data_IF_773446998807
#
_entry.id   IF_773446998807
#
_cell.length_a   1.000
_cell.length_b   1.000
_cell.length_c   1.000
_cell.angle_alpha   90.00
_cell.angle_beta   90.00
_cell.angle_gamma   90.00
#
_symmetry.space_group_name_H-M   'P 1'
#
loop_
_entity.id
_entity.type
_entity.pdbx_description
1 polymer ?
#
# COMPACT_ATOMS: atom_id res chain seq x y z
N UNK A 1 29.71 -26.09 -3.50
CA UNK A 1 30.26 -25.32 -4.27
C UNK A 1 29.38 -24.01 -4.74
N UNK A 2 29.37 -23.18 -3.77
CA UNK A 2 28.50 -22.02 -4.36
C UNK A 2 28.73 -21.25 -5.10
N UNK A 3 28.28 -21.36 -6.36
CA UNK A 3 28.09 -20.75 -7.35
C UNK A 3 28.56 -19.20 -7.43
N UNK A 4 29.77 -18.78 -8.21
CA UNK A 4 29.90 -17.28 -7.70
C UNK A 4 28.91 -16.64 -8.99
N UNK A 5 27.38 -16.25 -8.27
CA UNK A 5 26.51 -15.81 -9.26
C UNK A 5 26.67 -14.26 -8.93
N UNK A 6 27.04 -13.64 -10.09
CA UNK A 6 27.23 -12.28 -10.06
C UNK A 6 25.97 -11.80 -10.72
N UNK A 7 25.02 -10.77 -9.40
CA UNK A 7 23.84 -10.81 -9.94
C UNK A 7 24.23 -8.88 -10.59
N UNK A 8 23.11 -9.04 -11.17
CA UNK A 8 23.01 -8.44 -12.33
C UNK A 8 22.15 -6.28 -11.15
N UNK A 9 22.41 -5.69 -11.69
CA UNK A 9 22.32 -4.16 -10.90
C UNK A 9 20.58 -4.23 -11.79
N UNK A 10 19.74 -4.44 -11.12
CA UNK A 10 18.56 -4.37 -11.05
C UNK A 10 17.98 -2.92 -10.38
N UNK A 11 17.27 -1.99 -11.38
CA UNK A 11 16.57 -0.72 -11.23
C UNK A 11 15.25 -0.79 -11.29
N UNK A 12 14.67 -2.02 -11.83
CA UNK A 12 13.07 -2.09 -11.47
C UNK A 12 11.90 -1.59 -10.32
N UNK A 13 11.12 -0.40 -11.16
CA UNK A 13 10.18 -0.10 -10.29
C UNK A 13 9.33 -1.29 -9.32
N UNK A 14 9.06 -2.10 -9.78
CA UNK A 14 8.43 -3.25 -8.96
C UNK A 14 7.96 -4.48 -9.85
N UNK A 15 7.97 -5.88 -9.33
CA UNK A 15 8.96 -5.56 -8.34
C UNK A 15 10.43 -5.51 -8.04
N UNK A 16 10.49 -4.77 -6.92
CA UNK A 16 12.02 -4.65 -6.78
C UNK A 16 13.03 -5.17 -6.80
N UNK A 17 14.34 -5.17 -6.38
CA UNK A 17 15.60 -5.63 -5.92
C UNK A 17 15.27 -5.72 -4.09
N UNK A 18 15.64 -6.86 -3.93
CA UNK A 18 15.70 -7.51 -2.61
C UNK A 18 16.65 -7.59 -2.07
N UNK A 19 17.17 -7.44 -0.71
CA UNK A 19 18.67 -8.04 -0.25
C UNK A 19 19.12 -9.02 -0.23
N UNK A 20 20.28 -9.56 -0.31
CA UNK A 20 20.42 -10.46 -0.86
C UNK A 20 20.72 -11.70 0.71
N UNK A 21 21.04 -11.05 1.95
CA UNK A 21 20.81 -11.56 3.03
C UNK A 21 19.16 -12.29 3.28
N UNK A 22 18.32 -11.43 2.73
CA UNK A 22 16.72 -11.96 2.66
C UNK A 22 16.52 -13.05 1.87
N UNK A 23 17.20 -13.16 0.66
CA UNK A 23 17.10 -14.05 -0.03
C UNK A 23 17.78 -14.89 0.58
N UNK A 24 18.78 -15.09 0.53
CA UNK A 24 20.03 -16.20 1.43
C UNK A 24 18.79 -17.02 2.70
N UNK A 25 18.52 -16.02 3.67
CA UNK A 25 17.86 -16.58 4.60
C UNK A 25 16.44 -17.43 4.31
N UNK A 26 15.58 -16.92 3.09
CA UNK A 26 14.42 -17.36 2.66
C UNK A 26 15.09 -18.75 1.50
N UNK A 27 15.87 -18.96 0.62
CA UNK A 27 16.88 -20.30 0.81
C UNK A 27 17.07 -21.05 1.57
N UNK A 28 17.83 -20.33 2.85
CA UNK A 28 18.52 -21.38 3.63
C UNK A 28 16.86 -22.03 4.38
N UNK A 29 15.81 -21.63 4.47
CA UNK A 29 14.83 -22.05 5.30
C UNK A 29 14.12 -22.58 4.17
N UNK A 30 13.99 -22.35 3.31
CA UNK A 30 12.77 -22.92 2.20
C UNK A 30 12.31 -24.53 2.01
N UNK A 31 13.23 -25.82 2.39
CA UNK A 31 13.04 -26.96 3.29
C UNK A 31 12.71 -27.18 4.68
N UNK A 32 13.25 -26.51 4.96
CA UNK A 32 13.09 -26.45 6.74
C UNK A 32 13.36 -25.12 7.39
N UNK A 33 11.67 -24.48 7.79
CA UNK A 33 11.80 -23.62 8.42
C UNK A 33 12.32 -23.87 10.24
N UNK A 34 13.26 -23.16 10.30
CA UNK A 34 14.15 -23.62 11.63
C UNK A 34 13.78 -24.81 12.51
N UNK A 35 13.77 -25.79 11.93
CA UNK A 35 13.85 -27.14 12.87
C UNK A 35 12.48 -27.68 12.53
N UNK A 36 11.36 -26.86 12.44
CA UNK A 36 10.05 -27.22 12.12
C UNK A 36 9.67 -28.70 11.15
N UNK A 37 10.58 -28.98 10.51
CA UNK A 37 10.72 -30.38 9.35
C UNK A 37 9.86 -29.93 8.26
N UNK A 38 9.64 -28.95 7.96
CA UNK A 38 8.51 -28.33 6.68
C UNK A 38 8.87 -26.89 6.67
N UNK A 39 8.44 -26.45 4.96
CA UNK A 39 8.62 -25.10 4.58
C UNK A 39 7.29 -24.32 4.44
N UNK A 40 7.59 -23.35 5.22
CA UNK A 40 6.76 -22.18 5.61
C UNK A 40 5.64 -22.07 4.55
N UNK A 41 5.80 -22.42 3.10
CA UNK A 41 4.98 -22.71 2.29
C UNK A 41 3.93 -23.78 2.02
N UNK A 42 3.95 -25.35 2.97
CA UNK A 42 3.79 -26.29 3.43
C UNK A 42 2.34 -25.63 4.80
N UNK A 43 2.88 -25.01 5.32
CA UNK A 43 2.53 -24.60 6.73
C UNK A 43 0.98 -24.33 7.13
N UNK A 44 0.28 -25.24 7.56
CA UNK A 44 -1.53 -24.49 7.78
C UNK A 44 -0.95 -22.99 8.64
N UNK A 45 -2.47 -22.28 8.05
CA UNK A 45 -1.86 -20.97 8.84
C UNK A 45 -2.40 -20.34 10.42
N UNK A 46 -3.25 -22.20 10.61
CA UNK A 46 -3.31 -22.30 11.98
C UNK A 46 -2.17 -22.97 12.71
N UNK A 47 -1.04 -23.40 12.52
CA UNK A 47 -0.16 -23.87 13.01
C UNK A 47 0.63 -22.97 13.84
N UNK A 48 0.92 -22.96 14.85
CA UNK A 48 1.98 -22.45 16.25
C UNK A 48 2.96 -21.48 15.31
N UNK A 49 3.44 -22.45 14.30
CA UNK A 49 4.64 -21.41 13.87
C UNK A 49 4.40 -21.03 12.71
N UNK A 50 3.27 -20.90 11.95
CA UNK A 50 2.73 -19.98 11.28
C UNK A 50 2.15 -18.90 11.84
N UNK A 51 1.41 -19.20 13.09
CA UNK A 51 0.84 -17.62 13.66
C UNK A 51 1.93 -16.81 14.36
N UNK A 52 3.34 -17.42 14.66
CA UNK A 52 4.50 -16.87 15.12
C UNK A 52 5.03 -15.64 14.10
N UNK A 53 4.95 -16.46 12.86
CA UNK A 53 5.44 -15.71 11.61
C UNK A 53 5.17 -14.38 11.23
N UNK A 54 3.66 -14.00 11.21
CA UNK A 54 2.35 -13.47 11.00
C UNK A 54 2.21 -12.78 12.28
N UNK A 55 2.61 -12.67 12.95
CA UNK A 55 2.43 -11.94 14.49
C UNK A 55 3.59 -11.16 14.71
N UNK A 56 4.81 -11.88 14.47
CA UNK A 56 6.16 -10.88 14.59
C UNK A 56 6.01 -9.85 13.13
N UNK A 57 5.68 -10.09 12.04
CA UNK A 57 5.43 -9.33 10.74
C UNK A 57 4.30 -8.54 11.37
N UNK A 58 3.43 -8.70 11.90
CA UNK A 58 2.54 -7.22 12.28
C UNK A 58 3.26 -6.31 13.35
N UNK A 59 3.99 -7.02 14.09
CA UNK A 59 4.77 -6.59 15.30
C UNK A 59 5.58 -5.18 14.48
N UNK A 60 6.61 -5.79 13.81
CA UNK A 60 7.68 -5.34 13.31
C UNK A 60 6.83 -3.59 12.65
N UNK A 61 5.81 -3.96 11.64
CA UNK A 61 5.48 -3.26 11.17
C UNK A 61 4.41 -2.03 11.94
N UNK A 62 4.17 -2.81 13.05
CA UNK A 62 3.31 -1.65 14.62
C UNK A 62 4.63 -0.89 15.12
N UNK A 63 5.83 -1.25 15.43
CA UNK A 63 6.65 -0.78 15.85
C UNK A 63 8.07 0.05 14.81
N UNK A 64 7.50 -0.14 13.43
CA UNK A 64 8.76 0.66 12.41
C UNK A 64 7.70 2.10 12.27
N UNK A 65 6.06 2.24 12.43
CA UNK A 65 5.37 2.59 11.74
C UNK A 65 4.86 3.20 12.97
N UNK A 66 5.13 3.10 14.38
CA UNK A 66 4.23 3.31 16.09
C UNK A 66 2.68 3.21 15.35
N UNK A 67 1.95 1.95 14.86
CA UNK A 67 1.09 1.83 14.72
C UNK A 67 0.10 1.88 15.69
N UNK A 68 -0.71 2.90 16.19
CA UNK A 68 -1.87 1.93 17.40
C UNK A 68 -2.43 1.53 17.55
N UNK A 69 -3.04 0.70 18.60
CA UNK A 69 -3.82 -0.49 18.54
C UNK A 69 -5.58 -0.44 18.19
N UNK A 70 -5.53 1.15 18.20
CA UNK A 70 -7.07 1.14 17.43
C UNK A 70 -7.04 1.26 15.61
N UNK A 71 -6.05 0.63 15.11
CA UNK A 71 -5.15 0.57 13.71
C UNK A 71 -5.78 -1.39 13.89
N UNK A 72 -5.94 -1.81 12.43
CA UNK A 72 -5.94 -2.92 12.42
C UNK A 72 -4.86 -3.25 11.27
N UNK A 73 -3.73 -4.10 11.20
CA UNK A 73 -2.61 -4.34 10.15
C UNK A 73 -3.51 -5.97 9.64
N UNK A 74 -3.42 -5.52 8.02
CA UNK A 74 -4.17 -6.32 7.64
C UNK A 74 -3.62 -7.57 6.10
N UNK A 75 -3.08 -7.96 6.18
CA UNK A 75 -2.19 -8.95 5.34
C UNK A 75 -3.16 -9.36 4.24
N UNK A 76 -3.21 -9.05 3.12
CA UNK A 76 -4.15 -9.55 1.98
C UNK A 76 -3.68 -9.90 0.66
N UNK A 77 -4.18 -10.43 0.02
CA UNK A 77 -4.06 -11.08 -1.28
C UNK A 77 -4.21 -10.22 -2.70
N UNK A 78 -4.38 -10.16 -3.72
CA UNK A 78 -4.81 -9.72 -4.87
C UNK A 78 -4.24 -8.54 -5.60
N UNK A 79 -3.43 -8.17 -5.08
CA UNK A 79 -2.42 -6.64 -5.40
C UNK A 79 -3.16 -5.66 -4.86
N UNK A 80 -2.74 -4.39 -4.73
CA UNK A 80 -2.98 -3.12 -4.73
C UNK A 80 -4.16 -2.52 -5.74
N UNK A 81 -4.05 -3.07 -6.96
CA UNK A 81 -5.34 -2.95 -7.75
C UNK A 81 -6.86 -3.22 -7.30
N UNK A 82 -6.81 -4.44 -6.66
CA UNK A 82 -8.01 -5.25 -5.60
C UNK A 82 -8.61 -3.97 -5.01
N UNK A 83 -7.73 -3.03 -4.05
CA UNK A 83 -8.02 -1.90 -2.95
C UNK A 83 -8.95 -0.90 -3.99
N UNK A 84 -8.76 -0.67 -5.15
CA UNK A 84 -9.64 0.27 -6.31
C UNK A 84 -10.95 0.02 -5.90
N UNK A 85 -11.60 -1.64 -5.52
CA UNK A 85 -12.67 -1.92 -5.78
C UNK A 85 -13.12 -2.09 -4.36
N UNK A 86 -12.10 -3.26 -3.51
CA UNK A 86 -12.47 -2.82 -2.03
C UNK A 86 -12.69 -2.01 -0.98
N UNK A 87 -12.00 -1.04 -0.95
CA UNK A 87 -12.15 0.47 -0.66
C UNK A 87 -13.46 0.68 -0.78
N UNK A 88 -14.00 0.88 -1.97
CA UNK A 88 -15.50 1.68 -2.35
C UNK A 88 -16.71 0.28 -1.56
N UNK A 89 -16.56 -0.71 -2.11
CA UNK A 89 -17.31 -1.37 -1.37
C UNK A 89 -17.48 -1.73 0.10
N UNK A 90 -16.79 -1.11 0.69
CA UNK A 90 -16.41 -1.20 2.14
C UNK A 90 -16.89 0.02 3.14
N UNK A 91 -16.26 1.30 2.79
CA UNK A 91 -16.26 2.76 3.14
C UNK A 91 -17.29 3.46 2.15
N UNK A 92 -17.37 3.34 1.40
CA UNK A 92 -18.95 3.92 0.78
C UNK A 92 -20.67 3.79 0.77
N UNK A 93 -20.81 4.06 2.29
CA UNK A 93 -22.01 3.81 2.87
C UNK A 93 -22.97 5.04 2.95
N UNK A 94 -22.59 6.18 2.04
CA UNK A 94 -23.58 7.04 1.74
C UNK A 94 -23.26 7.08 0.00
N UNK A 95 -22.72 6.11 -0.66
CA UNK A 95 -22.16 6.20 -2.20
C UNK A 95 -21.45 7.29 -2.80
N UNK A 96 -20.64 7.93 -2.08
CA UNK A 96 -19.92 9.16 -2.23
C UNK A 96 -18.59 9.42 -1.90
N UNK A 97 -17.83 8.95 -2.72
CA UNK A 97 -16.24 9.53 -2.03
C UNK A 97 -15.45 10.74 -3.31
N UNK A 98 -14.53 11.30 -2.74
CA UNK A 98 -14.16 12.09 -3.44
C UNK A 98 -12.35 12.03 -3.31
N UNK A 99 -12.17 12.23 -4.69
CA UNK A 99 -10.62 11.51 -5.13
C UNK A 99 -9.96 12.53 -5.93
N UNK A 100 -8.84 12.67 -5.12
CA UNK A 100 -7.38 13.75 -5.67
C UNK A 100 -6.86 12.98 -7.04
N UNK A 101 -7.44 13.45 -8.71
CA UNK A 101 -6.56 12.64 -9.64
C UNK A 101 -4.92 12.85 -9.42
N UNK A 102 -3.95 12.29 -9.50
CA UNK A 102 -2.92 13.24 -9.54
C UNK A 102 -1.78 12.27 -10.47
N UNK A 103 -2.36 11.11 -10.82
CA UNK A 103 -1.86 10.22 -12.04
C UNK A 103 -2.13 9.06 -12.25
N UNK A 104 -2.04 7.68 -12.83
CA UNK A 104 -3.08 6.83 -13.57
C UNK A 104 -3.22 6.06 -12.62
N UNK A 105 -2.85 5.53 -11.53
CA UNK A 105 -2.64 4.90 -10.56
C UNK A 105 -4.12 5.21 -9.71
N UNK A 106 -3.91 6.75 -9.37
CA UNK A 106 -5.45 7.25 -8.68
C UNK A 106 -6.46 7.53 -9.62
N UNK A 107 -6.13 7.65 -11.06
CA UNK A 107 -7.12 7.77 -12.13
C UNK A 107 -7.94 6.30 -12.21
N UNK A 108 -7.30 5.42 -12.31
CA UNK A 108 -7.59 4.16 -12.20
C UNK A 108 -8.32 3.54 -11.17
N UNK A 109 -8.10 4.36 -9.89
CA UNK A 109 -9.05 4.02 -8.44
C UNK A 109 -9.72 4.54 -8.55
N UNK A 110 -10.59 5.73 -9.34
CA UNK A 110 -11.47 6.83 -8.97
C UNK A 110 -12.15 6.13 -9.81
N UNK A 111 -12.11 5.73 -11.27
CA UNK A 111 -12.98 4.72 -12.65
C UNK A 111 -13.81 3.74 -11.86
N UNK A 112 -12.67 2.76 -10.84
CA UNK A 112 -13.53 1.64 -10.12
C UNK A 112 -14.20 1.94 -9.31
N UNK A 113 -13.90 2.98 -8.44
CA UNK A 113 -14.94 3.41 -7.36
C UNK A 113 -15.94 4.05 -8.09
N UNK A 114 -15.84 4.31 -9.22
CA UNK A 114 -17.17 5.21 -10.11
C UNK A 114 -18.45 4.12 -10.48
N UNK A 115 -18.13 2.84 -10.25
CA UNK A 115 -18.91 1.71 -10.47
C UNK A 115 -19.53 1.51 -9.48
N UNK A 116 -19.57 2.10 -8.20
CA UNK A 116 -19.98 1.21 -6.68
C UNK A 116 -20.67 2.72 -6.20
N UNK A 117 -20.47 3.90 -6.72
CA UNK A 117 -21.37 4.84 -6.14
C UNK A 117 -20.93 6.36 -6.81
N UNK A 118 -21.08 7.43 -6.67
CA UNK A 118 -20.55 8.73 -7.12
C UNK A 118 -19.17 8.97 -6.61
N UNK A 119 -18.19 8.74 -7.35
CA UNK A 119 -17.16 8.95 -7.22
C UNK A 119 -16.64 10.28 -8.11
N UNK A 120 -16.43 11.43 -7.31
CA UNK A 120 -16.24 13.27 -7.24
C UNK A 120 -14.53 13.15 -7.66
N UNK A 121 -14.18 13.20 -8.89
CA UNK A 121 -12.97 13.91 -8.97
C UNK A 121 -12.76 15.32 -8.55
N UNK A 122 -12.54 15.96 -7.46
CA UNK A 122 -12.35 16.88 -6.67
C UNK A 122 -11.18 17.89 -6.78
N UNK A 123 -10.09 17.30 -7.94
CA UNK A 123 -9.02 18.00 -8.11
C UNK A 123 -8.07 17.13 -9.31
N UNK A 124 -7.67 17.21 -10.10
CA UNK A 124 -6.48 16.53 -10.94
C UNK A 124 -5.44 17.55 -11.51
N UNK A 125 -4.15 16.54 -11.81
CA UNK A 125 -3.10 17.43 -12.29
C UNK A 125 -2.91 16.52 -13.32
N UNK A 126 -4.10 16.24 -14.52
CA UNK A 126 -3.95 15.81 -15.53
C UNK A 126 -3.55 17.01 -17.08
N UNK A 127 -3.98 17.97 -16.53
CA UNK A 127 -4.12 18.68 -17.61
C UNK A 127 -2.59 19.32 -17.84
N UNK A 128 -1.53 18.83 -17.22
CA UNK A 128 -0.17 19.05 -17.34
C UNK A 128 0.48 17.57 -17.38
N UNK A 129 0.14 16.82 -17.53
CA UNK A 129 0.22 14.55 -17.82
C UNK A 129 1.05 14.62 -16.53
N UNK A 130 0.09 15.27 -15.26
CA UNK A 130 0.38 14.68 -14.10
C UNK A 130 2.01 14.83 -13.27
N UNK A 131 2.03 16.08 -14.06
CA UNK A 131 3.71 16.39 -13.47
C UNK A 131 3.41 17.19 -12.01
N UNK A 132 2.83 18.06 -11.76
CA UNK A 132 2.72 18.22 -10.43
C UNK A 132 1.48 18.34 -9.30
N UNK A 133 1.52 17.95 -8.37
CA UNK A 133 0.63 18.07 -7.00
C UNK A 133 -0.03 19.17 -7.17
N UNK A 134 -1.70 19.57 -7.46
CA UNK A 134 -2.40 20.67 -6.70
C UNK A 134 -2.59 20.80 -5.46
N UNK A 135 -2.31 22.83 -5.34
CA UNK A 135 -2.92 23.08 -4.25
C UNK A 135 -3.69 22.07 -3.23
N UNK A 136 -3.68 21.09 -2.47
CA UNK A 136 -4.78 20.38 -1.62
C UNK A 136 -5.18 21.15 -0.30
N UNK A 137 -5.07 22.15 0.22
CA UNK A 137 -4.78 23.20 1.46
C UNK A 137 -6.68 23.45 1.28
N UNK A 138 -7.59 23.64 0.55
CA UNK A 138 -8.65 24.44 0.34
C UNK A 138 -9.63 23.62 -0.92
N UNK A 139 -9.87 21.84 -0.85
CA UNK A 139 -10.44 21.45 -1.66
C UNK A 139 -12.13 21.65 -1.58
N UNK A 140 -12.64 20.97 -2.31
CA UNK A 140 -14.34 21.32 -2.72
C UNK A 140 -14.74 19.92 -2.62
N UNK A 141 -14.19 19.86 -0.89
CA UNK A 141 -14.24 18.59 -0.47
C UNK A 141 -16.21 18.28 -0.28
N UNK A 142 -17.23 17.23 -0.71
CA UNK A 142 -18.07 16.69 -0.74
C UNK A 142 -19.01 16.42 0.51
N UNK A 143 -20.21 17.66 1.06
CA UNK A 143 -20.63 17.70 2.18
C UNK A 143 -20.72 15.82 2.50
N UNK A 144 -21.41 15.04 2.19
CA UNK A 144 -21.91 13.53 2.27
C UNK A 144 -20.84 12.61 1.49
N UNK A 145 -19.39 13.08 1.59
CA UNK A 145 -18.27 11.93 1.02
C UNK A 145 -18.22 11.37 2.45
N UNK A 146 -17.87 9.70 2.32
CA UNK A 146 -17.34 9.04 3.17
C UNK A 146 -15.85 9.24 3.08
N UNK A 147 -15.31 9.01 2.15
CA UNK A 147 -13.81 9.48 2.51
C UNK A 147 -12.96 10.22 1.28
N UNK A 148 -11.87 10.44 1.29
CA UNK A 148 -11.28 11.56 0.15
C UNK A 148 -10.02 10.54 0.01
N UNK A 149 -9.45 9.84 -0.98
CA UNK A 149 -8.59 9.35 -1.80
C UNK A 149 -7.54 9.88 -2.30
N UNK A 150 -6.31 9.24 -1.74
CA UNK A 150 -4.96 9.87 -2.68
C UNK A 150 -4.11 8.56 -3.06
N UNK A 151 -3.37 8.98 -4.60
CA UNK A 151 -2.15 7.67 -4.27
C UNK A 151 -1.08 8.88 -4.17
N UNK A 152 -0.36 8.61 -2.74
CA UNK A 152 0.49 9.35 -2.30
C UNK A 152 1.84 9.58 -3.25
N UNK A 153 2.18 8.45 -3.91
CA UNK A 153 3.32 8.79 -4.73
C UNK A 153 3.19 8.44 -5.97
N UNK A 154 3.04 9.40 -6.91
CA UNK A 154 2.91 9.11 -8.48
C UNK A 154 4.23 8.25 -9.54
N UNK A 155 4.44 7.21 -8.95
CA UNK A 155 5.56 6.53 -9.40
C UNK A 155 6.12 6.36 -11.29
N UNK A 156 5.44 6.76 -12.34
CA UNK A 156 5.05 6.85 -13.44
C UNK A 156 5.60 8.12 -13.70
N UNK A 157 5.03 9.42 -12.60
CA UNK A 157 5.16 10.79 -13.56
C UNK A 157 6.32 11.32 -12.38
N UNK A 158 6.76 10.58 -11.11
CA UNK A 158 7.80 11.30 -10.27
C UNK A 158 7.21 12.15 -9.71
N UNK A 159 6.11 12.56 -9.07
CA UNK A 159 5.11 13.31 -8.37
C UNK A 159 4.83 12.64 -7.08
N UNK A 160 5.02 13.36 -5.66
CA UNK A 160 4.61 12.84 -4.73
C UNK A 160 4.15 14.09 -3.60
N UNK A 161 3.21 13.76 -2.65
CA UNK A 161 2.88 14.78 -1.93
C UNK A 161 3.59 15.15 -1.18
N UNK A 162 3.96 16.49 -0.98
CA UNK A 162 5.19 17.12 0.59
C UNK A 162 4.24 16.88 1.48
N UNK A 163 2.71 17.49 1.37
CA UNK A 163 1.73 17.62 2.65
C UNK A 163 0.31 17.21 2.67
N UNK A 164 -0.10 16.47 3.33
CA UNK A 164 -1.42 15.87 2.86
C UNK A 164 -2.36 16.38 2.74
N UNK A 165 -3.38 16.11 1.91
CA UNK A 165 -4.75 17.22 1.24
C UNK A 165 -5.55 17.37 2.83
N UNK A 166 -6.19 18.95 2.87
CA UNK A 166 -7.06 19.52 3.66
C UNK A 166 -7.98 18.71 3.54
N UNK A 167 -8.79 17.49 4.38
CA UNK A 167 -9.87 16.56 3.97
C UNK A 167 -10.82 17.49 4.84
N UNK A 168 -11.10 18.42 5.46
CA UNK A 168 -12.27 19.05 6.88
C UNK A 168 -12.67 18.00 7.29
N UNK A 169 -11.68 17.16 7.81
CA UNK A 169 -12.40 15.76 8.89
C UNK A 169 -12.89 14.61 7.95
N UNK A 170 -12.71 14.64 6.61
CA UNK A 170 -13.43 13.06 6.08
C UNK A 170 -12.42 12.54 6.01
N UNK A 171 -12.29 11.01 6.29
CA UNK A 171 -11.22 10.26 6.26
C UNK A 171 -10.61 10.18 4.91
N UNK A 172 -9.11 10.05 5.19
CA UNK A 172 -8.22 9.67 4.31
C UNK A 172 -7.71 8.58 4.01
N UNK A 173 -8.07 8.15 2.65
CA UNK A 173 -7.89 7.11 2.21
C UNK A 173 -6.11 7.32 1.15
N UNK A 174 -5.45 6.28 1.18
CA UNK A 174 -3.79 6.71 0.65
C UNK A 174 -3.62 5.15 0.09
N UNK A 175 -3.35 5.27 -1.00
CA UNK A 175 -2.35 4.28 -1.62
C UNK A 175 -0.70 4.62 -1.91
N UNK A 176 -0.12 3.90 -0.60
CA UNK A 176 1.00 4.21 -0.81
C UNK A 176 2.13 3.30 -1.68
N UNK A 177 1.87 2.63 -2.18
CA UNK A 177 2.36 1.43 -2.62
C UNK A 177 3.63 0.98 -3.37
N UNK A 178 4.33 2.61 -3.62
CA UNK A 178 5.67 3.25 -3.88
C UNK A 178 6.00 3.98 -2.91
N UNK A 179 5.48 4.03 -2.04
CA UNK A 179 6.57 5.37 -0.89
C UNK A 179 6.09 4.56 0.28
N UNK A 180 5.95 2.98 0.55
CA UNK A 180 5.13 2.36 2.19
C UNK A 180 6.88 2.48 2.66
N UNK A 181 6.88 2.52 3.79
CA UNK A 181 8.31 2.17 4.73
C UNK A 181 9.38 3.03 3.89
N UNK A 182 9.41 4.21 3.58
CA UNK A 182 10.51 4.85 2.29
C UNK A 182 10.70 5.94 3.50
N UNK A 183 9.57 7.01 4.77
CA UNK A 183 10.00 7.51 5.66
C UNK A 183 9.21 7.39 6.20
N UNK A 184 8.95 7.83 7.81
CA UNK A 184 8.34 7.89 8.88
C UNK A 184 7.07 8.64 8.41
N UNK A 185 5.73 7.66 9.01
CA UNK A 185 4.70 8.37 8.52
C UNK A 185 3.72 8.91 10.01
N UNK A 186 3.05 9.55 9.83
CA UNK A 186 2.11 9.62 11.17
C UNK A 186 0.53 9.09 10.88
N UNK A 187 0.42 7.55 11.23
CA UNK A 187 -0.79 6.80 10.84
C UNK A 187 -1.89 7.47 11.04
N UNK A 188 -1.73 8.23 12.27
CA UNK A 188 -3.09 8.80 12.64
C UNK A 188 -4.00 10.34 12.01
N UNK A 189 -3.15 10.49 10.83
CA UNK A 189 -3.57 11.35 9.64
C UNK A 189 -4.91 10.35 8.57
N UNK A 190 -4.18 9.34 8.93
CA UNK A 190 -5.24 8.05 7.78
C UNK A 190 -6.04 7.18 8.21
N UNK A 191 -7.55 7.15 7.55
CA UNK A 191 -8.47 6.03 8.09
C UNK A 191 -7.62 4.67 7.53
N UNK A 192 -6.97 4.83 6.06
CA UNK A 192 -6.72 4.03 5.75
C UNK A 192 -5.32 3.76 4.76
N UNK A 193 -4.32 3.63 5.29
CA UNK A 193 -3.27 3.07 4.35
C UNK A 193 -3.11 1.68 3.66
N UNK A 194 -2.73 1.82 2.56
CA UNK A 194 -2.55 0.30 1.76
C UNK A 194 -1.52 0.30 0.62
N UNK A 195 -0.83 -0.52 0.59
CA UNK A 195 0.31 -0.73 -0.55
C UNK A 195 0.66 -2.16 -0.89
N UNK A 196 0.89 -2.43 -1.85
CA UNK A 196 1.28 -3.40 -2.58
C UNK A 196 2.85 -3.65 -2.64
N UNK A 197 3.56 -4.88 -1.69
CA UNK A 197 4.43 -5.06 -1.16
C UNK A 197 5.50 -4.98 -2.24
N UNK A 198 5.61 -5.39 -2.98
CA UNK A 198 6.90 -5.53 -4.02
C UNK A 198 7.89 -4.24 -4.71
N UNK A 199 7.48 -2.94 -4.33
CA UNK A 199 8.23 -1.79 -4.30
C UNK A 199 8.84 -1.75 -3.60
N UNK A 200 8.53 -1.81 -1.97
CA UNK A 200 9.57 -1.28 -0.67
C UNK A 200 9.48 -2.18 0.38
N UNK A 201 8.88 -3.50 0.42
CA UNK A 201 8.73 -3.81 1.32
C UNK A 201 8.97 -5.49 1.55
N UNK A 202 8.72 -6.09 0.38
CA UNK A 202 9.31 -7.27 -0.16
C UNK A 202 8.77 -7.83 -1.45
N UNK A 203 9.03 -9.09 -1.69
CA UNK A 203 8.46 -9.93 -2.59
C UNK A 203 6.77 -10.10 -3.08
N UNK A 204 6.75 -9.51 -4.43
CA UNK A 204 5.19 -9.49 -5.11
C UNK A 204 4.17 -10.63 -4.40
N UNK A 205 3.13 -10.41 -4.17
CA UNK A 205 1.77 -11.18 -3.43
C UNK A 205 0.86 -10.89 -2.70
N UNK A 206 1.86 -10.00 -1.56
CA UNK A 206 0.52 -9.48 -0.84
C UNK A 206 0.60 -7.94 -0.97
N UNK A 207 -0.83 -7.79 -0.27
CA UNK A 207 -1.01 -5.79 0.22
C UNK A 207 -1.03 -5.81 1.91
N UNK A 208 -0.72 -5.05 2.16
CA UNK A 208 -0.79 -4.06 3.44
C UNK A 208 -1.95 -3.44 3.35
#
# INVERSE_FOLDING_TARGET
MRRNMSRVYNFSAGPAVLPEEVLQEAADEMLDYQGSGMSVMEMSHRSKVYDNIIKTAEQDLRDLMNIPDNYKVLFLQGGASQQFAMIPMNLMKNKVADYIVTGQWAKKAWQEASKYGKANKIASSEDKTFSYIPDCSDLPISEDADYVYICENNTIYGTKYKELPNTKGKTLVADVSSCFLSEPVDVTKYGVIYGGVQKNIGPAGVVI
#
